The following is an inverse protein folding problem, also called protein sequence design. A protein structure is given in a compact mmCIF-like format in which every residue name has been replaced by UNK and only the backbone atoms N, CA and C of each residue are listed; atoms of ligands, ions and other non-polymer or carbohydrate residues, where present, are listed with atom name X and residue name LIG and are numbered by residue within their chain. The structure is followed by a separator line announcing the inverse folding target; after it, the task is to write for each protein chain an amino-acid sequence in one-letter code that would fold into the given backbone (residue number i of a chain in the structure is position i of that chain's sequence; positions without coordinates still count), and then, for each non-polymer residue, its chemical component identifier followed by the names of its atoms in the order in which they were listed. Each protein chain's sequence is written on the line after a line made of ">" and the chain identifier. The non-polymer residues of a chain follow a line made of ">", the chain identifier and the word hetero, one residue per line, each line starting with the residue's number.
data_IF_447296123918
#
_entry.id   IF_447296123918
#
_cell.length_a   1.000
_cell.length_b   1.000
_cell.length_c   1.000
_cell.angle_alpha   90.00
_cell.angle_beta   90.00
_cell.angle_gamma   90.00
#
_symmetry.space_group_name_H-M   'P 1'
#
loop_
_entity.id
_entity.type
_entity.pdbx_description
1 polymer ?
#
# COMPACT_ATOMS: atom_id res chain seq x y z
N UNK A 1 60.15 4.80 40.56
CA UNK A 1 59.45 5.66 38.46
C UNK A 1 58.48 4.08 38.24
N UNK A 2 56.73 4.13 38.54
CA UNK A 2 55.92 3.64 38.81
C UNK A 2 55.58 3.88 37.49
N UNK A 3 55.49 2.95 36.24
CA UNK A 3 54.50 3.00 35.27
C UNK A 3 53.01 2.46 34.86
N UNK A 4 52.50 2.98 35.37
CA UNK A 4 50.73 2.55 35.15
C UNK A 4 50.49 2.38 34.23
N UNK A 5 49.88 1.12 33.74
CA UNK A 5 49.46 0.95 32.61
C UNK A 5 48.04 1.36 32.61
N UNK A 6 47.39 1.96 32.26
CA UNK A 6 45.71 2.41 32.16
C UNK A 6 45.25 1.06 30.63
N UNK A 7 44.88 0.30 31.22
CA UNK A 7 44.24 -0.71 30.11
C UNK A 7 42.99 0.21 30.10
N UNK A 8 42.21 0.53 28.53
CA UNK A 8 41.54 0.71 28.31
C UNK A 8 40.55 0.04 28.05
N UNK A 9 39.45 -0.21 28.62
CA UNK A 9 38.31 -1.05 28.12
C UNK A 9 37.36 -0.84 26.77
N UNK A 10 37.56 -1.50 25.91
CA UNK A 10 36.78 -1.07 25.07
C UNK A 10 35.29 -1.21 24.78
N UNK A 11 34.38 -0.32 24.37
CA UNK A 11 32.92 -0.60 25.25
C UNK A 11 32.41 -1.78 23.89
N UNK A 12 31.83 -2.48 24.83
CA UNK A 12 31.41 -3.94 24.87
C UNK A 12 30.43 -3.82 23.26
N UNK A 13 30.31 -4.00 22.20
CA UNK A 13 29.35 -4.27 21.38
C UNK A 13 27.65 -4.78 21.99
N UNK A 14 27.12 -4.49 22.32
CA UNK A 14 26.12 -4.67 22.47
C UNK A 14 25.74 -5.36 21.10
N UNK A 15 25.34 -6.36 21.36
CA UNK A 15 24.52 -7.03 20.14
C UNK A 15 23.28 -7.25 20.34
N UNK A 16 22.51 -6.49 19.25
CA UNK A 16 20.99 -6.29 19.66
C UNK A 16 20.49 -7.28 19.61
N UNK A 17 19.46 -7.62 20.39
CA UNK A 17 18.89 -8.65 20.38
C UNK A 17 18.14 -8.75 19.28
N UNK A 18 18.00 -9.97 18.26
CA UNK A 18 16.79 -10.22 17.15
C UNK A 18 15.57 -9.77 17.54
N UNK A 19 15.01 -9.55 16.72
CA UNK A 19 13.46 -8.77 16.44
C UNK A 19 12.96 -10.45 16.62
N UNK A 20 12.05 -10.53 17.77
CA UNK A 20 11.23 -11.80 17.63
C UNK A 20 10.29 -11.58 15.78
N UNK A 21 10.44 -13.11 15.89
CA UNK A 21 9.86 -13.48 14.22
C UNK A 21 8.44 -13.13 14.47
N UNK A 22 7.47 -12.60 13.52
CA UNK A 22 5.94 -12.65 13.55
C UNK A 22 5.58 -14.31 13.58
N UNK A 23 4.06 -14.38 13.92
CA UNK A 23 3.74 -15.46 14.36
C UNK A 23 2.24 -15.58 13.44
N UNK A 24 1.58 -14.19 12.39
CA UNK A 24 1.00 -13.85 11.76
C UNK A 24 0.84 -13.11 11.27
N UNK A 25 0.18 -12.70 10.00
CA UNK A 25 -0.06 -11.64 8.91
C UNK A 25 -1.18 -10.95 9.56
N UNK A 26 -1.73 -9.47 9.55
CA UNK A 26 -2.80 -9.80 9.28
C UNK A 26 -3.37 -7.95 8.35
N UNK A 27 -4.06 -8.44 7.57
CA UNK A 27 -4.33 -7.66 6.61
C UNK A 27 -5.56 -6.93 6.19
N UNK A 28 -5.73 -5.74 5.91
CA UNK A 28 -6.93 -5.03 5.24
C UNK A 28 -6.97 -4.85 3.90
N UNK A 29 -7.15 -4.92 3.02
CA UNK A 29 -7.56 -4.91 1.60
C UNK A 29 -8.57 -3.40 1.68
N UNK A 30 -8.05 -2.09 1.76
CA UNK A 30 -8.53 -1.13 1.80
C UNK A 30 -8.70 -0.87 -0.03
N UNK A 31 -9.99 -0.27 -0.53
CA UNK A 31 -10.32 -0.68 -1.93
C UNK A 31 -11.10 0.62 -1.92
N UNK A 32 -10.92 2.14 -3.26
CA UNK A 32 -11.66 2.84 -3.29
C UNK A 32 -12.86 2.40 -4.29
N UNK A 33 -13.67 2.96 -3.71
CA UNK A 33 -15.02 3.27 -4.67
C UNK A 33 -15.48 4.35 -5.30
N UNK A 34 -14.52 5.07 -5.14
CA UNK A 34 -14.86 6.77 -5.57
C UNK A 34 -15.62 6.85 -6.98
N UNK A 35 -16.03 7.91 -7.76
CA UNK A 35 -16.65 7.69 -8.74
C UNK A 35 -15.09 7.94 -9.99
N UNK A 36 -13.96 8.31 -9.24
CA UNK A 36 -12.86 8.22 -10.31
C UNK A 36 -12.39 7.19 -10.46
N UNK A 37 -12.67 6.22 -9.75
CA UNK A 37 -12.05 4.82 -10.13
C UNK A 37 -12.98 4.00 -10.90
N UNK A 38 -13.85 5.05 -11.86
CA UNK A 38 -14.68 4.38 -12.77
C UNK A 38 -13.77 4.86 -13.89
N UNK A 39 -12.86 5.57 -14.20
CA UNK A 39 -12.17 6.34 -15.09
C UNK A 39 -11.67 4.78 -15.97
N UNK A 40 -11.87 4.81 -17.15
CA UNK A 40 -11.75 3.79 -17.97
C UNK A 40 -9.92 3.81 -18.59
N UNK A 41 -9.18 2.80 -18.47
CA UNK A 41 -7.73 3.13 -18.81
C UNK A 41 -7.79 3.20 -20.05
N UNK A 42 -6.76 3.96 -20.77
CA UNK A 42 -6.78 3.90 -22.26
C UNK A 42 -6.13 2.48 -22.97
N UNK A 43 -5.32 2.33 -22.60
CA UNK A 43 -4.19 0.75 -22.85
C UNK A 43 -5.15 -0.26 -22.71
N UNK A 44 -5.91 -0.42 -21.52
CA UNK A 44 -6.25 -2.16 -22.02
C UNK A 44 -7.80 -2.14 -22.01
N UNK A 45 -8.71 -0.79 -21.40
CA UNK A 45 -10.10 -0.41 -21.60
C UNK A 45 -10.79 -0.89 -20.33
N UNK A 46 -10.10 -1.29 -19.11
CA UNK A 46 -10.29 -1.58 -17.61
C UNK A 46 -10.40 -0.09 -17.45
N UNK A 47 -11.86 -0.71 -16.19
CA UNK A 47 -11.72 0.45 -14.76
C UNK A 47 -10.60 0.44 -14.09
N UNK A 48 -10.00 1.51 -13.72
CA UNK A 48 -8.90 2.00 -12.10
C UNK A 48 -9.68 0.51 -11.24
N UNK A 49 -10.84 0.83 -10.88
CA UNK A 49 -11.20 0.16 -10.09
C UNK A 49 -11.28 -1.58 -10.24
N UNK A 50 -11.52 -2.03 -11.49
CA UNK A 50 -11.53 -3.43 -12.06
C UNK A 50 -9.78 -3.74 -11.71
N UNK A 51 -8.85 -2.86 -12.10
CA UNK A 51 -7.66 -3.43 -11.73
C UNK A 51 -7.14 -2.98 -10.44
N UNK A 52 -7.56 -2.21 -9.50
CA UNK A 52 -7.49 -2.20 -8.28
C UNK A 52 -8.16 -3.26 -7.21
N UNK A 53 -8.89 -4.00 -8.07
CA UNK A 53 -9.36 -5.18 -7.60
C UNK A 53 -8.73 -6.57 -8.08
N UNK A 54 -8.24 -6.36 -9.46
CA UNK A 54 -7.10 -7.32 -10.06
C UNK A 54 -5.96 -7.58 -8.94
N UNK A 55 -5.52 -6.28 -8.39
CA UNK A 55 -4.15 -6.59 -7.75
C UNK A 55 -4.11 -7.08 -6.40
N UNK A 56 -5.46 -6.86 -5.92
CA UNK A 56 -6.24 -7.27 -4.64
C UNK A 56 -6.24 -8.69 -4.47
N UNK A 57 -6.72 -8.91 -5.67
CA UNK A 57 -6.94 -11.18 -5.97
C UNK A 57 -5.70 -11.25 -6.28
N UNK A 58 -4.69 -10.69 -6.46
CA UNK A 58 -3.26 -11.43 -6.73
C UNK A 58 -2.70 -11.30 -5.49
N UNK A 59 -2.49 -10.37 -4.76
CA UNK A 59 -2.01 -10.35 -3.38
C UNK A 59 -2.65 -11.47 -2.20
N UNK A 60 -4.27 -11.96 -2.84
CA UNK A 60 -4.68 -13.13 -1.91
C UNK A 60 -4.02 -13.89 -2.18
N UNK A 61 -3.61 -14.47 -3.66
CA UNK A 61 -3.25 -15.90 -4.20
C UNK A 61 -1.89 -15.91 -3.77
N UNK A 62 -1.27 -14.60 -3.48
CA UNK A 62 0.55 -14.85 -2.86
C UNK A 62 0.71 -15.56 -1.47
N UNK A 63 -0.19 -16.06 -1.41
CA UNK A 63 -0.49 -16.79 0.30
C UNK A 63 1.07 -16.11 0.98
N UNK A 64 1.35 -17.16 1.83
CA UNK A 64 2.58 -16.05 2.88
C UNK A 64 2.77 -17.80 3.83
N UNK A 65 4.44 -18.07 4.23
CA UNK A 65 4.67 -18.93 5.14
C UNK A 65 3.20 -18.77 6.67
N UNK A 66 3.31 -17.87 7.07
CA UNK A 66 2.56 -17.51 8.02
C UNK A 66 0.86 -17.26 8.04
N UNK A 67 0.43 -17.90 8.75
CA UNK A 67 -1.09 -17.76 8.69
C UNK A 67 -1.24 -16.24 8.56
N UNK A 68 -2.10 -15.79 7.98
CA UNK A 68 -2.70 -14.80 6.93
C UNK A 68 -4.13 -14.47 7.68
N UNK A 69 -4.66 -13.17 8.11
CA UNK A 69 -5.84 -13.29 8.53
C UNK A 69 -6.32 -11.82 7.69
N UNK A 70 -7.13 -12.12 7.14
CA UNK A 70 -7.65 -10.99 5.93
C UNK A 70 -9.17 -10.30 5.68
N UNK A 71 -9.24 -8.96 5.78
CA UNK A 71 -10.31 -8.45 5.43
C UNK A 71 -10.64 -7.66 4.58
N UNK A 72 -11.77 -7.36 4.09
CA UNK A 72 -12.25 -6.22 2.32
C UNK A 72 -12.94 -5.18 3.18
N UNK A 73 -12.29 -4.08 2.44
CA UNK A 73 -12.90 -2.37 3.04
C UNK A 73 -13.22 -2.05 1.80
N UNK A 74 -14.06 -1.20 2.00
CA UNK A 74 -14.32 0.10 0.73
C UNK A 74 -14.53 1.21 1.21
N UNK A 75 -14.42 2.29 0.59
CA UNK A 75 -14.74 3.41 1.07
C UNK A 75 -14.78 4.39 -0.23
N UNK A 76 -15.96 5.32 0.30
CA UNK A 76 -16.95 6.05 -0.87
C UNK A 76 -17.92 7.15 0.11
N UNK A 77 -17.90 8.53 -0.59
CA UNK A 77 -18.64 9.34 0.49
C UNK A 77 -18.17 10.04 1.08
N UNK A 78 -18.70 9.73 2.39
CA UNK A 78 -18.14 10.38 3.36
C UNK A 78 -17.84 8.79 4.59
N UNK A 79 -17.81 7.40 4.06
CA UNK A 79 -17.61 6.56 4.99
C UNK A 79 -16.97 5.68 4.39
N UNK A 80 -16.96 4.29 4.86
CA UNK A 80 -15.86 3.16 4.60
C UNK A 80 -17.15 2.18 5.08
N UNK A 81 -17.09 0.90 4.33
CA UNK A 81 -18.04 -0.36 4.33
C UNK A 81 -17.02 -1.43 4.85
N UNK A 82 -17.13 -2.05 5.64
CA UNK A 82 -16.69 -3.38 6.10
C UNK A 82 -17.56 -4.64 4.95
N UNK A 83 -17.38 -5.17 4.18
CA UNK A 83 -17.72 -6.06 3.50
C UNK A 83 -17.32 -7.32 3.58
N UNK A 84 -15.90 -7.72 4.62
CA UNK A 84 -15.76 -9.36 5.31
C UNK A 84 -14.64 -8.22 6.13
N UNK A 85 -15.16 -8.93 7.34
CA UNK A 85 -13.96 -8.69 8.35
C UNK A 85 -12.68 -9.67 8.77
N UNK A 86 -12.02 -10.01 9.45
CA UNK A 86 -10.91 -10.63 9.93
C UNK A 86 -10.90 -12.22 9.70
N UNK A 87 -10.56 -12.80 8.62
CA UNK A 87 -10.81 -14.39 8.11
C UNK A 87 -9.44 -14.56 7.45
N UNK A 88 -9.30 -16.14 7.73
CA UNK A 88 -8.42 -17.32 7.43
C UNK A 88 -8.72 -17.88 6.43
N UNK A 89 -10.03 -17.56 5.71
CA UNK A 89 -10.17 -18.22 4.60
C UNK A 89 -10.11 -17.56 3.30
N UNK A 90 -9.43 -17.68 2.30
CA UNK A 90 -9.04 -16.91 0.85
C UNK A 90 -10.23 -16.85 0.37
N UNK A 91 -11.08 -18.58 0.36
CA UNK A 91 -12.21 -17.70 -0.70
C UNK A 91 -13.57 -17.41 -0.11
N UNK A 92 -13.79 -16.46 0.94
CA UNK A 92 -14.42 -15.40 1.71
C UNK A 92 -13.86 -14.29 1.79
N UNK A 93 -12.48 -14.09 1.15
CA UNK A 93 -12.18 -12.44 0.44
C UNK A 93 -12.15 -12.69 -0.84
N UNK A 94 -12.12 -13.49 -1.68
CA UNK A 94 -12.67 -13.61 -3.09
C UNK A 94 -13.72 -13.59 -3.37
N UNK A 95 -14.63 -13.96 -2.42
CA UNK A 95 -15.99 -13.87 -2.43
C UNK A 95 -16.56 -12.36 -2.63
N UNK A 96 -16.00 -11.64 -1.08
CA UNK A 96 -15.97 -10.34 -0.90
C UNK A 96 -15.84 -9.41 -2.07
N UNK A 97 -14.40 -9.62 -2.55
CA UNK A 97 -13.83 -8.88 -3.59
C UNK A 97 -14.16 -9.15 -5.03
N UNK A 98 -14.87 -10.07 -5.01
CA UNK A 98 -16.19 -10.61 -6.25
C UNK A 98 -17.26 -9.74 -6.06
N UNK A 99 -17.80 -9.40 -5.21
CA UNK A 99 -19.24 -8.53 -4.60
C UNK A 99 -19.09 -6.98 -5.05
N UNK A 100 -17.67 -6.45 -4.83
CA UNK A 100 -17.50 -5.01 -5.00
C UNK A 100 -17.84 -4.52 -6.32
N UNK A 101 -18.18 -3.38 -6.79
CA UNK A 101 -18.82 -2.82 -7.44
C UNK A 101 -18.09 -1.43 -7.88
N UNK A 102 -17.70 -0.71 -8.51
CA UNK A 102 -17.08 0.61 -8.53
C UNK A 102 -17.98 1.78 -8.24
N UNK A 103 -18.19 2.77 -7.32
CA UNK A 103 -19.75 3.69 -6.80
C UNK A 103 -19.39 4.90 -8.10
N UNK A 104 -20.20 6.00 -7.25
CA UNK A 104 -20.20 7.27 -8.49
C UNK A 104 -19.51 8.49 -7.23
N UNK A 105 -19.63 8.32 -5.80
CA UNK A 105 -19.49 9.10 -4.52
C UNK A 105 -17.87 9.80 -4.33
N UNK A 106 -17.74 10.32 -3.63
CA UNK A 106 -16.16 11.07 -3.26
C UNK A 106 -15.16 9.97 -2.60
N UNK A 107 -14.27 10.35 -2.20
CA UNK A 107 -12.78 9.61 -1.64
C UNK A 107 -12.33 9.83 -0.29
N UNK A 108 -13.30 9.57 1.07
CA UNK A 108 -12.89 9.77 2.05
C UNK A 108 -11.79 8.90 2.29
N UNK A 109 -10.41 8.75 1.96
CA UNK A 109 -9.20 7.91 1.96
C UNK A 109 -8.71 8.12 3.45
N UNK A 110 -8.60 9.73 3.85
CA UNK A 110 -8.18 9.86 5.41
C UNK A 110 -8.51 8.90 6.76
N UNK A 111 -9.99 9.41 6.60
CA UNK A 111 -11.11 8.80 7.68
C UNK A 111 -11.34 6.88 7.41
N UNK A 112 -10.91 6.44 6.22
CA UNK A 112 -11.08 5.26 5.81
C UNK A 112 -9.80 4.29 6.49
N UNK A 113 -8.79 5.29 6.13
CA UNK A 113 -6.97 4.58 6.62
C UNK A 113 -7.12 4.49 8.20
N UNK A 114 -7.31 5.63 8.70
CA UNK A 114 -7.38 5.86 9.64
C UNK A 114 -8.39 4.68 11.16
N UNK A 115 -9.49 4.28 10.17
CA UNK A 115 -10.27 3.56 10.86
C UNK A 115 -9.73 2.40 10.80
N UNK A 116 -9.56 1.80 9.35
CA UNK A 116 -8.57 0.23 9.02
C UNK A 116 -7.19 0.44 10.24
N UNK A 117 -6.48 1.54 10.51
CA UNK A 117 -5.33 1.44 11.28
C UNK A 117 -6.04 0.96 13.01
N UNK A 118 -6.54 1.98 13.38
CA UNK A 118 -7.44 1.66 14.69
C UNK A 118 -7.68 0.08 14.22
N UNK A 119 -9.30 -0.71 13.42
CA UNK A 119 -9.31 -2.05 13.43
C UNK A 119 -8.03 -3.15 13.27
N UNK A 120 -6.82 -2.90 12.74
CA UNK A 120 -5.83 -3.94 12.57
C UNK A 120 -5.11 -3.88 13.78
N UNK A 121 -5.05 -2.67 14.79
CA UNK A 121 -4.48 -2.35 16.39
C UNK A 121 -5.34 -2.98 16.93
N UNK A 122 -6.37 -2.96 17.12
CA UNK A 122 -7.31 -3.93 18.03
C UNK A 122 -7.58 -5.46 17.77
N UNK A 123 -7.22 -5.85 16.33
CA UNK A 123 -7.25 -7.31 16.15
C UNK A 123 -6.08 -8.34 16.66
N UNK A 124 -6.72 -8.84 17.46
CA UNK A 124 -5.50 -10.13 17.91
C UNK A 124 -4.62 -9.72 18.93
N UNK A 125 -4.88 -8.54 19.52
CA UNK A 125 -3.48 -7.52 20.11
C UNK A 125 -2.63 -8.67 21.38
N UNK A 126 -2.91 -9.61 21.42
CA UNK A 126 -1.96 -10.62 22.08
C UNK A 126 -0.86 -11.73 21.33
N UNK A 127 -1.04 -11.45 19.75
CA UNK A 127 -0.10 -12.04 18.92
C UNK A 127 0.73 -11.19 18.42
N UNK A 128 2.18 -11.40 18.50
CA UNK A 128 3.07 -10.22 17.54
C UNK A 128 2.91 -11.11 16.46
N UNK A 129 1.64 -9.90 15.23
CA UNK A 129 1.83 -10.10 14.61
C UNK A 129 2.17 -8.95 13.43
N UNK A 130 2.52 -9.12 12.32
CA UNK A 130 2.46 -7.97 10.64
C UNK A 130 1.27 -7.56 10.84
N UNK A 131 1.25 -6.16 10.80
CA UNK A 131 0.11 -5.71 10.59
C UNK A 131 0.04 -4.59 9.28
N UNK A 132 -0.63 -4.82 8.38
CA UNK A 132 -0.70 -4.21 6.93
C UNK A 132 -2.12 -3.86 6.50
N UNK A 133 -1.78 -2.38 5.76
CA UNK A 133 -3.10 -2.11 4.29
C UNK A 133 -2.83 -2.31 3.36
N UNK A 134 -3.53 -2.63 2.41
CA UNK A 134 -3.66 -3.10 0.96
C UNK A 134 -4.59 -2.15 0.44
N UNK A 135 -3.75 -0.63 0.11
CA UNK A 135 -4.42 0.35 -0.35
C UNK A 135 -4.57 0.36 -1.82
N UNK A 136 -6.04 0.37 -2.53
CA UNK A 136 -6.03 0.66 -3.57
C UNK A 136 -6.77 1.46 -3.96
N UNK A 137 -6.53 3.23 -4.91
CA UNK A 137 -6.84 4.32 -4.89
C UNK A 137 -6.18 4.94 -6.02
N UNK A 138 -7.20 6.10 -6.42
CA UNK A 138 -6.50 6.81 -7.54
C UNK A 138 -6.29 8.52 -6.84
N UNK A 139 -6.59 8.56 -5.36
CA UNK A 139 -6.48 9.71 -4.36
C UNK A 139 -6.91 10.84 -4.39
N UNK A 140 -6.66 11.77 -3.87
CA UNK A 140 -7.34 13.21 -3.09
C UNK A 140 -8.15 12.73 -2.05
N UNK A 141 -7.60 12.97 -1.06
CA UNK A 141 -8.99 12.67 0.05
C UNK A 141 -9.97 14.31 -0.30
N UNK A 142 -11.18 13.94 -0.56
CA UNK A 142 -11.94 15.44 -0.55
C UNK A 142 -13.28 14.73 -0.03
N UNK A 143 -13.73 13.99 0.99
CA UNK A 143 -15.13 14.23 1.90
C UNK A 143 -14.51 13.28 3.16
N UNK A 144 -13.79 13.29 3.73
CA UNK A 144 -13.87 12.96 5.08
C UNK A 144 -14.32 13.33 6.07
N UNK A 145 -15.39 12.46 6.96
CA UNK A 145 -16.10 13.68 8.46
C UNK A 145 -16.33 14.63 8.79
N UNK A 146 -16.82 15.46 8.97
CA UNK A 146 -15.80 16.43 10.12
C UNK A 146 -16.04 15.63 11.45
N UNK A 147 -15.12 16.07 12.23
CA UNK A 147 -14.93 15.39 13.04
C UNK A 147 -14.25 14.30 13.60
N UNK A 148 -13.87 13.47 12.05
CA UNK A 148 -13.15 12.12 12.21
C UNK A 148 -11.34 12.31 12.88
N UNK A 149 -10.68 11.04 13.12
CA UNK A 149 -9.54 11.32 13.99
C UNK A 149 -8.63 12.10 12.92
N UNK A 150 -8.43 11.81 11.56
CA UNK A 150 -7.38 11.99 10.79
C UNK A 150 -8.38 13.20 9.75
N UNK A 151 -9.15 13.75 9.67
CA UNK A 151 -10.06 14.69 9.08
C UNK A 151 -8.92 16.03 9.09
N UNK A 152 -8.35 16.77 8.36
CA UNK A 152 -7.98 18.00 8.04
C UNK A 152 -7.43 18.34 6.99
N UNK A 153 -7.59 19.71 6.57
CA UNK A 153 -6.61 20.12 5.46
C UNK A 153 -6.17 19.87 4.20
N UNK A 154 -5.45 19.56 3.40
CA UNK A 154 -4.59 18.95 2.03
C UNK A 154 -3.69 19.52 2.79
N UNK A 155 -2.02 19.30 2.24
CA UNK A 155 -1.22 19.58 2.73
C UNK A 155 -0.06 18.74 2.05
N UNK A 156 0.39 19.49 0.73
CA UNK A 156 1.46 18.60 -0.29
C UNK A 156 2.99 18.51 0.92
N UNK A 157 3.25 19.27 1.76
CA UNK A 157 4.29 19.25 2.59
C UNK A 157 4.10 18.32 3.85
N UNK A 158 2.75 17.97 4.22
CA UNK A 158 2.71 17.25 5.49
C UNK A 158 2.18 18.36 6.80
N UNK A 159 2.04 19.32 6.46
CA UNK A 159 2.14 20.36 7.72
C UNK A 159 1.22 19.67 8.86
N UNK A 160 1.33 20.45 9.83
CA UNK A 160 0.83 20.12 11.25
C UNK A 160 -0.26 19.80 11.09
N UNK A 161 -1.35 18.73 11.57
CA UNK A 161 -2.97 18.80 11.74
C UNK A 161 -3.69 18.53 9.76
N UNK A 162 -2.49 18.65 8.85
CA UNK A 162 -2.89 18.31 7.86
C UNK A 162 -3.23 16.50 7.93
N UNK A 163 -4.44 16.17 6.91
CA UNK A 163 -4.77 14.65 6.54
C UNK A 163 -3.77 13.84 6.66
N UNK A 164 -2.72 14.17 5.84
CA UNK A 164 -1.59 13.50 5.15
C UNK A 164 -1.00 13.12 6.70
N UNK A 165 -0.48 14.01 7.36
CA UNK A 165 0.01 14.44 8.76
C UNK A 165 -0.36 13.62 9.51
N UNK A 166 -1.92 13.32 9.92
CA UNK A 166 -2.54 12.68 11.22
C UNK A 166 -2.97 11.46 10.78
N UNK A 167 -3.26 10.86 8.99
CA UNK A 167 -2.73 9.91 8.82
C UNK A 167 -1.10 8.77 8.79
N UNK A 168 -0.26 9.48 8.68
CA UNK A 168 0.82 9.00 9.01
C UNK A 168 1.36 8.70 10.80
N UNK A 169 0.75 9.69 11.32
CA UNK A 169 0.78 9.76 12.68
C UNK A 169 0.07 8.30 13.05
N UNK A 170 -0.99 8.10 12.64
CA UNK A 170 -1.95 6.53 13.03
C UNK A 170 -1.76 5.68 12.51
N UNK A 171 -1.03 5.81 11.35
CA UNK A 171 0.41 4.65 11.47
C UNK A 171 1.11 4.12 12.40
N UNK A 172 2.27 5.09 12.63
CA UNK A 172 3.31 5.19 13.28
C UNK A 172 2.55 5.18 14.84
N UNK A 173 1.79 5.57 15.13
CA UNK A 173 1.52 5.64 16.70
C UNK A 173 -0.15 5.06 17.28
N UNK A 174 -0.58 4.78 16.60
CA UNK A 174 -2.09 4.46 16.58
C UNK A 174 -2.87 5.53 17.25
N UNK A 175 -2.49 6.70 17.15
CA UNK A 175 -3.06 7.88 17.31
C UNK A 175 -2.53 9.53 16.23
N UNK A 176 -3.78 9.75 15.57
CA UNK A 176 -3.49 10.57 14.75
C UNK A 176 -2.59 12.17 15.08
N UNK A 177 -2.88 12.62 16.31
CA UNK A 177 -2.66 13.47 17.11
C UNK A 177 -1.21 13.46 17.60
N UNK A 178 -0.33 11.97 17.90
CA UNK A 178 0.60 11.98 18.74
C UNK A 178 2.30 11.99 17.70
N UNK A 179 3.01 13.27 18.10
CA UNK A 179 4.13 12.80 17.57
C UNK A 179 4.82 12.64 17.65
N UNK A 180 4.77 11.52 18.53
CA UNK A 180 5.57 11.02 19.14
C UNK A 180 6.27 9.86 18.70
N UNK A 181 7.33 9.67 17.84
CA UNK A 181 8.05 8.57 16.96
C UNK A 181 8.34 7.36 17.46
N UNK A 182 7.69 6.28 18.09
CA UNK A 182 8.17 5.10 18.53
C UNK A 182 9.69 4.62 18.04
N UNK A 183 10.63 4.48 18.87
CA UNK A 183 12.40 3.95 18.64
C UNK A 183 11.57 2.85 17.83
N UNK A 184 10.55 1.97 17.41
CA UNK A 184 10.71 1.12 16.48
C UNK A 184 10.31 1.20 15.07
N UNK A 185 9.95 2.57 14.56
CA UNK A 185 9.34 2.30 13.10
C UNK A 185 7.68 2.80 13.32
N UNK A 186 7.09 2.44 12.41
CA UNK A 186 5.73 1.95 12.16
C UNK A 186 5.18 0.50 12.57
N UNK A 187 4.05 0.66 13.20
CA UNK A 187 3.08 -0.59 13.75
C UNK A 187 2.56 -1.17 12.36
N UNK A 188 2.20 -0.36 11.69
CA UNK A 188 1.73 -1.05 10.03
C UNK A 188 2.29 -0.36 8.79
N UNK A 189 2.64 -1.86 8.32
CA UNK A 189 2.77 -1.64 7.47
C UNK A 189 2.26 -1.54 5.86
N UNK A 190 2.35 -0.17 5.15
CA UNK A 190 1.33 0.29 4.13
C UNK A 190 1.79 0.29 2.44
N UNK A 191 1.19 -1.25 2.47
CA UNK A 191 1.04 -1.38 0.47
C UNK A 191 0.63 -0.42 -0.22
N UNK A 192 0.73 0.48 -1.03
CA UNK A 192 -0.34 0.97 -1.57
C UNK A 192 0.35 1.09 -3.80
N UNK A 193 -1.00 0.64 -3.58
CA UNK A 193 -1.51 0.32 -5.40
C UNK A 193 -2.04 1.80 -5.57
N UNK A 194 -1.42 3.12 -6.48
CA UNK A 194 -1.70 3.90 -6.52
C UNK A 194 -1.85 4.30 -8.12
N UNK A 195 -3.41 4.82 -8.74
CA UNK A 195 -3.64 5.22 -10.32
C UNK A 195 -2.88 6.36 -10.59
N UNK A 196 -1.55 6.42 -10.91
CA UNK A 196 -1.25 7.64 -11.07
C UNK A 196 -1.74 8.79 -11.81
N UNK A 197 -2.64 8.69 -13.05
CA UNK A 197 -2.72 9.84 -13.92
C UNK A 197 -3.95 10.31 -13.45
N UNK A 198 -4.19 11.39 -12.96
CA UNK A 198 -5.49 12.37 -12.91
C UNK A 198 -5.76 13.27 -14.52
N UNK A 199 -7.23 12.57 -14.56
CA UNK A 199 -8.11 12.73 -15.67
C UNK A 199 -7.13 14.01 -16.45
N UNK A 200 -7.49 14.40 -17.80
CA UNK A 200 -7.74 15.40 -18.61
C UNK A 200 -9.06 15.93 -18.77
N UNK A 201 -9.23 16.83 -18.33
CA UNK A 201 -10.59 17.37 -18.16
C UNK A 201 -10.74 18.19 -19.91
N UNK A 202 -10.99 17.29 -20.88
CA UNK A 202 -11.07 18.18 -22.12
C UNK A 202 -12.66 18.72 -22.65
N UNK A 203 -12.47 20.27 -22.26
CA UNK A 203 -13.60 20.77 -22.86
C UNK A 203 -14.55 19.77 -23.92
N UNK A 204 -15.79 19.51 -23.68
CA UNK A 204 -16.49 18.92 -24.83
C UNK A 204 -16.62 17.73 -25.05
N UNK A 205 -18.09 17.38 -24.42
CA UNK A 205 -18.75 16.44 -24.99
C UNK A 205 -18.98 15.29 -24.64
N UNK A 206 -18.45 14.41 -23.56
CA UNK A 206 -18.36 13.11 -23.10
C UNK A 206 -18.52 12.52 -21.76
N UNK A 207 -20.04 11.80 -21.17
CA UNK A 207 -20.45 11.62 -20.25
C UNK A 207 -19.35 10.70 -19.42
N UNK A 208 -18.04 11.74 -18.58
CA UNK A 208 -16.85 11.13 -17.66
C UNK A 208 -17.66 12.40 -16.58
N UNK A 209 -17.78 12.08 -15.56
CA UNK A 209 -18.52 12.64 -13.95
C UNK A 209 -17.56 13.47 -13.52
N UNK A 210 -17.43 14.40 -13.73
CA UNK A 210 -16.21 15.30 -12.69
C UNK A 210 -15.81 14.74 -11.29
N UNK A 211 -15.00 14.53 -10.56
CA UNK A 211 -15.00 14.79 -9.41
C UNK A 211 -14.96 15.87 -8.80
N UNK A 212 -16.42 16.20 -8.24
CA UNK A 212 -16.80 17.35 -7.80
C UNK A 212 -16.58 17.47 -6.02
N UNK A 213 -16.05 17.90 -5.61
CA UNK A 213 -15.87 17.88 -4.00
C UNK A 213 -17.32 18.32 -3.47
N UNK A 214 -17.97 18.04 -2.40
CA UNK A 214 -19.09 18.32 -1.99
C UNK A 214 -19.97 19.65 -1.90
N UNK A 215 -18.92 20.80 -2.35
CA UNK A 215 -19.31 21.99 -2.14
C UNK A 215 -19.23 22.48 -3.45
N UNK A 216 -19.40 21.35 -4.77
CA UNK A 216 -18.92 21.92 -6.51
C UNK A 216 -18.22 22.40 -6.50
N UNK A 217 -16.90 22.30 -5.96
CA UNK A 217 -15.58 22.79 -6.58
C UNK A 217 -15.17 21.43 -7.32
N UNK A 218 -14.19 21.72 -7.61
CA UNK A 218 -13.36 20.57 -9.05
C UNK A 218 -11.77 21.11 -8.15
N UNK A 219 -11.38 19.79 -7.44
CA UNK A 219 -10.58 19.56 -6.93
C UNK A 219 -9.03 20.22 -7.06
N UNK A 220 -9.15 19.92 -8.92
CA UNK A 220 -7.81 20.07 -9.30
C UNK A 220 -8.02 20.53 -10.35
N UNK A 221 -6.90 21.55 -11.07
CA UNK A 221 -6.63 22.08 -12.47
C UNK A 221 -6.37 20.39 -13.51
N UNK A 222 -7.37 20.19 -14.27
CA UNK A 222 -7.43 19.18 -14.80
C UNK A 222 -6.26 19.06 -16.37
N UNK A 223 -5.00 19.62 -15.90
CA UNK A 223 -4.66 20.19 -17.61
C UNK A 223 -3.09 19.26 -17.13
N UNK A 224 -2.68 18.66 -16.17
CA UNK A 224 -1.07 17.80 -15.67
C UNK A 224 -1.55 16.86 -15.21
N UNK A 225 -1.06 15.59 -15.68
CA UNK A 225 -0.72 14.56 -15.33
C UNK A 225 0.10 14.50 -14.11
N UNK A 226 -0.42 14.09 -12.43
CA UNK A 226 0.43 14.53 -11.49
C UNK A 226 1.69 13.71 -12.14
N UNK A 227 2.95 14.61 -11.82
CA UNK A 227 4.37 14.03 -12.22
C UNK A 227 4.47 13.15 -11.48
N UNK A 228 5.54 11.15 -11.49
CA UNK A 228 5.53 10.36 -10.73
C UNK A 228 6.34 10.70 -9.73
N UNK A 229 6.68 11.90 -9.61
CA UNK A 229 7.28 12.86 -8.06
C UNK A 229 6.80 13.96 -7.64
N UNK A 230 5.22 13.98 -7.70
CA UNK A 230 4.00 15.37 -7.63
C UNK A 230 3.88 14.69 -6.20
N UNK A 231 3.94 15.81 -5.06
CA UNK A 231 3.95 15.94 -3.80
C UNK A 231 2.70 14.84 -2.91
N UNK A 232 1.68 14.41 -3.56
CA UNK A 232 0.95 13.64 -3.06
C UNK A 232 1.82 12.13 -3.53
N UNK A 233 2.25 11.82 -4.62
CA UNK A 233 2.94 10.62 -5.08
C UNK A 233 3.93 10.12 -3.84
N UNK A 234 5.07 11.81 -3.43
CA UNK A 234 6.01 11.62 -2.21
C UNK A 234 5.21 11.33 -0.97
N UNK A 235 3.67 11.57 -0.32
CA UNK A 235 3.72 11.17 0.21
C UNK A 235 3.56 10.03 0.36
N UNK A 236 2.47 9.22 -0.10
CA UNK A 236 2.13 8.02 -0.38
C UNK A 236 3.76 6.84 -0.70
N UNK A 237 4.44 7.96 -1.46
CA UNK A 237 5.87 6.71 -1.28
C UNK A 237 6.64 6.60 0.43
N UNK A 238 6.36 7.81 0.68
CA UNK A 238 7.05 7.87 2.08
C UNK A 238 6.62 7.34 3.31
N UNK A 239 5.29 7.00 3.32
CA UNK A 239 4.15 6.28 4.05
C UNK A 239 4.92 4.99 3.48
N UNK A 240 4.91 4.11 2.20
CA UNK A 240 4.92 3.12 2.01
C UNK A 240 6.42 2.77 2.45
N UNK A 241 7.45 3.35 2.11
CA UNK A 241 8.93 2.86 2.50
C UNK A 241 9.19 3.49 4.19
N UNK A 242 8.65 4.23 4.75
CA UNK A 242 8.95 4.22 6.10
C UNK A 242 8.45 3.18 6.92
N UNK A 243 7.44 2.33 5.82
CA UNK A 243 6.22 1.49 7.19
C UNK A 243 6.72 0.46 6.49
N UNK A 244 8.16 0.50 5.58
CA UNK A 244 8.65 -1.12 5.42
C UNK A 244 8.03 -1.63 4.10
N UNK A 245 6.86 -1.13 3.54
CA UNK A 245 5.75 -1.45 2.42
C UNK A 245 6.02 -1.34 1.04
N UNK A 246 5.45 -1.04 0.08
CA UNK A 246 5.92 -0.72 -1.05
C UNK A 246 4.51 0.12 -2.00
N UNK A 247 5.03 0.92 -2.63
CA UNK A 247 4.09 1.72 -3.58
C UNK A 247 3.93 1.12 -4.98
N UNK A 248 3.25 0.74 -5.64
CA UNK A 248 2.95 0.55 -6.74
C UNK A 248 2.13 1.57 -7.45
N UNK A 249 3.26 2.03 -8.67
CA UNK A 249 1.89 3.41 -9.42
C UNK A 249 1.31 2.54 -10.90
N UNK A 250 0.18 2.91 -11.23
CA UNK A 250 -0.25 2.04 -12.54
C UNK A 250 -0.93 3.35 -12.92
N UNK A 251 -0.47 3.74 -14.11
CA UNK A 251 -0.65 5.06 -15.01
C UNK A 251 -1.96 4.02 -15.99
N UNK A 252 -2.80 5.04 -16.53
CA UNK A 252 -3.85 5.12 -16.85
C UNK A 252 -3.09 4.39 -18.93
N UNK A 253 -2.41 4.98 -19.07
CA UNK A 253 -1.53 4.21 -20.43
C UNK A 253 -0.59 3.39 -20.40
N UNK A 254 -0.02 2.93 -19.56
CA UNK A 254 1.04 2.12 -19.07
C UNK A 254 0.00 0.41 -18.57
N UNK A 255 1.09 -0.71 -18.41
CA UNK A 255 0.52 -2.00 -18.27
C UNK A 255 0.25 -2.06 -16.78
N UNK A 256 -0.18 -2.81 -16.59
CA UNK A 256 -0.48 -3.19 -15.38
C UNK A 256 0.70 -3.58 -14.62
N UNK A 257 1.64 -3.46 -13.87
CA UNK A 257 2.67 -3.86 -12.87
C UNK A 257 2.36 -5.06 -12.39
N UNK A 258 3.14 -6.27 -13.25
CA UNK A 258 2.63 -7.96 -12.82
C UNK A 258 3.66 -7.38 -11.10
N UNK A 259 3.09 -8.49 -10.08
CA UNK A 259 3.22 -8.53 -8.73
C UNK A 259 4.60 -8.49 -8.57
N UNK A 260 5.16 -9.75 -9.33
CA UNK A 260 6.35 -10.50 -9.59
C UNK A 260 7.50 -10.15 -10.10
N UNK A 261 7.33 -8.70 -11.03
CA UNK A 261 8.17 -8.23 -11.68
C UNK A 261 8.96 -7.57 -10.30
N UNK A 262 9.92 -7.92 -9.75
CA UNK A 262 10.46 -7.40 -8.59
C UNK A 262 11.62 -6.20 -8.73
N UNK A 263 12.51 -6.52 -10.24
CA UNK A 263 12.83 -5.30 -10.67
C UNK A 263 12.54 -4.21 -11.26
N UNK A 264 11.17 -4.30 -11.66
CA UNK A 264 10.58 -3.43 -11.93
C UNK A 264 10.99 -2.86 -13.31
N UNK A 265 11.10 -3.47 -14.09
CA UNK A 265 11.79 -3.42 -15.74
C UNK A 265 10.45 -3.22 -16.44
N UNK A 266 9.06 -4.18 -16.06
CA UNK A 266 8.20 -4.31 -16.58
C UNK A 266 7.62 -5.30 -17.34
N UNK A 267 8.09 -6.66 -16.78
CA UNK A 267 8.51 -8.05 -17.27
C UNK A 267 9.16 -8.92 -16.12
N UNK A 268 7.87 -9.61 -15.54
CA UNK A 268 8.46 -10.97 -15.08
C UNK A 268 9.08 -11.82 -15.87
N UNK A 269 10.88 -11.98 -15.33
CA UNK A 269 11.69 -12.86 -16.61
C UNK A 269 12.64 -13.38 -15.74
N UNK A 270 13.48 -13.73 -15.93
CA UNK A 270 15.10 -14.27 -15.32
C UNK A 270 15.80 -13.61 -14.67
N UNK A 271 15.56 -12.06 -15.09
CA UNK A 271 15.91 -10.90 -13.74
C UNK A 271 15.59 -10.89 -12.40
N UNK A 272 14.08 -11.29 -12.46
CA UNK A 272 13.26 -11.03 -11.55
C UNK A 272 13.31 -13.12 -10.61
N UNK A 273 13.60 -13.62 -11.22
CA UNK A 273 14.21 -15.26 -10.69
C UNK A 273 15.01 -15.05 -10.06
N UNK A 274 16.14 -14.61 -10.92
CA UNK A 274 17.55 -14.45 -10.62
C UNK A 274 18.07 -13.59 -9.07
N UNK A 275 16.81 -12.53 -8.66
CA UNK A 275 16.43 -11.65 -7.67
C UNK A 275 16.62 -12.59 -6.48
N UNK A 276 15.05 -13.41 -6.89
CA UNK A 276 14.12 -14.24 -5.87
C UNK A 276 15.77 -15.40 -5.31
N UNK A 277 15.69 -16.14 -6.58
CA UNK A 277 17.34 -17.35 -5.66
C UNK A 277 18.33 -16.43 -4.83
N UNK A 278 18.42 -15.53 -5.58
CA UNK A 278 19.67 -14.54 -5.01
C UNK A 278 19.68 -14.28 -3.11
N UNK A 279 18.24 -14.91 -2.97
CA UNK A 279 18.16 -13.85 -1.49
C UNK A 279 17.25 -15.07 -1.12
N UNK A 280 16.98 -16.40 -1.51
CA UNK A 280 16.53 -17.97 -1.18
C UNK A 280 16.65 -17.88 0.48
N UNK A 281 16.02 -18.48 0.90
CA UNK A 281 16.50 -18.51 2.50
C UNK A 281 16.67 -17.68 3.25
N UNK A 282 16.67 -15.88 2.95
CA UNK A 282 17.21 -15.17 3.41
C UNK A 282 16.02 -14.33 4.85
N UNK A 283 16.20 -14.27 5.91
CA UNK A 283 14.51 -13.14 5.99
C UNK A 283 15.34 -11.69 5.74
N UNK A 284 14.13 -11.00 5.77
CA UNK A 284 14.25 -9.48 5.29
C UNK A 284 14.24 -8.67 6.58
N UNK A 285 15.42 -7.92 7.01
CA UNK A 285 16.73 -7.82 6.63
C UNK A 285 17.20 -9.25 6.47
N UNK A 286 18.41 -9.67 6.11
CA UNK A 286 19.78 -9.29 5.51
C UNK A 286 18.80 -9.01 4.09
N UNK A 287 17.99 -10.45 3.64
CA UNK A 287 17.81 -10.19 1.85
C UNK A 287 17.20 -9.09 1.81
N UNK A 288 17.15 -8.90 0.34
CA UNK A 288 16.32 -7.78 -0.58
C UNK A 288 15.16 -7.93 -0.29
N UNK A 289 14.31 -6.72 -0.03
CA UNK A 289 12.66 -6.94 0.42
C UNK A 289 12.25 -6.72 -0.91
N UNK A 290 12.60 -6.59 -2.11
CA UNK A 290 11.66 -7.09 -3.57
C UNK A 290 12.06 -8.58 -3.71
N UNK A 291 12.68 -9.35 -3.02
CA UNK A 291 12.58 -10.76 -3.00
C UNK A 291 11.29 -11.51 -2.23
N UNK A 292 11.29 -10.77 -1.83
CA UNK A 292 10.16 -11.23 -0.53
C UNK A 292 8.71 -10.40 -0.90
N UNK A 293 8.03 -11.03 -1.85
CA UNK A 293 7.21 -10.57 -3.00
C UNK A 293 5.76 -10.59 -1.90
N UNK A 294 5.90 -11.77 -1.28
CA UNK A 294 4.20 -11.90 -0.45
C UNK A 294 5.01 -11.03 0.62
N UNK A 295 5.57 -10.54 1.09
CA UNK A 295 6.31 -9.42 2.32
C UNK A 295 5.99 -9.99 3.50
N UNK A 296 5.84 -11.17 4.08
CA UNK A 296 5.92 -12.29 5.13
C UNK A 296 7.71 -12.34 5.55
N UNK A 297 8.58 -11.22 5.30
CA UNK A 297 9.62 -11.34 5.24
C UNK A 297 10.87 -12.63 5.44
N UNK A 298 10.48 -13.56 4.38
CA UNK A 298 10.91 -14.77 4.16
C UNK A 298 11.27 -14.97 2.62
N UNK A 299 12.28 -15.12 2.45
CA UNK A 299 12.49 -15.30 0.95
C UNK A 299 11.86 -16.76 0.62
N UNK A 300 11.28 -16.91 0.45
CA UNK A 300 11.12 -18.55 0.14
C UNK A 300 10.41 -19.07 -0.95
N UNK A 301 9.86 -20.62 -1.16
CA UNK A 301 9.29 -21.04 -2.40
C UNK A 301 7.71 -20.38 -2.59
N UNK A 302 7.46 -19.69 -1.37
CA UNK A 302 6.28 -19.19 -2.25
C UNK A 302 6.73 -18.07 -3.25
N UNK A 303 7.51 -17.11 -2.69
CA UNK A 303 7.86 -15.67 -3.74
C UNK A 303 8.51 -16.60 -4.90
N UNK A 304 9.52 -17.23 -5.06
CA UNK A 304 9.77 -18.50 -6.19
C UNK A 304 8.46 -18.59 -6.98
N UNK A 305 7.40 -19.25 -6.21
CA UNK A 305 6.11 -19.78 -7.30
C UNK A 305 5.51 -18.65 -7.67
N UNK A 306 5.48 -17.36 -7.20
CA UNK A 306 4.92 -16.40 -7.86
C UNK A 306 5.67 -15.79 -9.17
N UNK A 307 7.03 -15.60 -9.02
CA UNK A 307 7.87 -15.12 -9.99
C UNK A 307 7.28 -16.59 -11.60
N UNK A 308 7.43 -18.01 -10.99
CA UNK A 308 6.88 -18.82 -12.03
C UNK A 308 5.57 -18.58 -12.13
N UNK A 309 4.85 -18.46 -11.81
CA UNK A 309 3.42 -18.65 -12.12
C UNK A 309 2.35 -16.91 -13.45
N UNK A 310 3.48 -15.96 -12.74
CA UNK A 310 3.28 -14.87 -13.39
C UNK A 310 4.66 -14.84 -14.87
N UNK A 311 5.03 -15.78 -15.16
CA UNK A 311 6.03 -15.53 -15.85
C UNK A 311 5.65 -15.24 -17.34
N UNK A 312 6.07 -13.98 -17.81
CA UNK A 312 6.25 -13.15 -19.08
C UNK A 312 4.74 -12.30 -18.78
N UNK A 313 4.47 -12.49 -17.92
CA UNK A 313 3.40 -11.11 -17.50
C UNK A 313 4.52 -10.06 -17.49
N UNK A 314 3.52 -8.33 -17.70
CA UNK A 314 4.04 -7.54 -17.54
C UNK A 314 4.12 -6.88 -19.53
N UNK A 315 4.36 -5.48 -19.22
CA UNK A 315 3.67 -4.88 -20.31
C UNK A 315 4.90 -4.81 -21.35
N UNK A 316 6.58 -5.04 -21.05
CA UNK A 316 7.50 -4.94 -21.83
C UNK A 316 7.91 -6.46 -21.84
N UNK A 317 7.38 -7.51 -21.70
CA UNK A 317 8.07 -8.80 -21.89
C UNK A 317 8.23 -9.38 -23.69
N UNK A 318 7.62 -8.58 -24.38
CA UNK A 318 7.80 -8.70 -25.69
C UNK A 318 8.90 -7.36 -26.34
N UNK A 319 9.21 -6.76 -25.61
CA UNK A 319 10.47 -5.89 -26.15
C UNK A 319 12.13 -7.13 -26.38
N UNK A 320 11.98 -8.15 -27.42
CA UNK A 320 13.48 -8.04 -27.60
C UNK A 320 14.68 -7.20 -27.93
N UNK A 321 15.09 -6.72 -27.14
CA UNK A 321 16.44 -6.52 -27.28
C UNK A 321 17.32 -7.09 -28.10
#
# INVERSE_FOLDING_TARGET
>A
MLLGLLVSSIPGVVMAQPVPAFKEVHVIFLIDRSGSMTTVRSLDNRQRFAVGMQMAREAVEAGSSLPRYMAVWSFENNSYQVHQDFTDNPQLIFNALSALQAGLGTTPLAYSACEAVTRLRGFRTHVFAQKRIELSSDGQENDSPVGSECQGPDSPAMDPQSWQWKVRNKLRTGNAQNTNVPPTGFEIVSHITFFGSFLSLRDGGSDVAPEVSRDGRVVADASLPLPPGGPFVRYLRAIAEESGGRLTVVEDNQPVPALADVDRNGCVNNVDLDLVLANFGNTVPPGDKRADINGDLIVDYNDYSMVISQWGMGGRCNVTF
#
